data_IF_579016993826
#
_entry.id   IF_579016993826
#
_cell.length_a   1.000
_cell.length_b   1.000
_cell.length_c   1.000
_cell.angle_alpha   90.00
_cell.angle_beta   90.00
_cell.angle_gamma   90.00
#
_symmetry.space_group_name_H-M   'P 1'
#
loop_
_entity.id
_entity.type
_entity.pdbx_description
1 polymer ?
#
# COMPACT_ATOMS: atom_id res chain seq x y z
N UNK A 1 -14.22 -17.10 -1.11
CA UNK A 1 -14.27 -15.68 -1.25
C UNK A 1 -13.30 -15.19 -1.23
N UNK A 2 -12.43 -14.25 -1.32
CA UNK A 2 -11.37 -13.30 -1.58
C UNK A 2 -11.23 -12.10 -1.17
N UNK A 3 -11.43 -11.59 -0.10
CA UNK A 3 -11.39 -10.25 0.61
C UNK A 3 -9.93 -9.71 0.33
N UNK A 4 -9.74 -9.12 -0.84
CA UNK A 4 -8.78 -8.69 -0.99
C UNK A 4 -8.52 -7.33 -1.15
N UNK A 5 -7.83 -6.57 0.09
CA UNK A 5 -7.52 -5.04 0.49
C UNK A 5 -6.92 -4.33 -0.75
N UNK A 6 -7.08 -3.43 -1.36
CA UNK A 6 -6.50 -2.78 -2.04
C UNK A 6 -6.41 -1.14 -1.92
N UNK A 7 -5.29 -0.50 -2.67
CA UNK A 7 -5.89 1.42 -2.56
C UNK A 7 -5.81 1.67 -3.43
N UNK A 8 -6.46 2.86 -3.81
CA UNK A 8 -6.51 3.51 -4.94
C UNK A 8 -5.06 4.43 -5.11
N UNK A 9 -4.05 4.52 -5.55
CA UNK A 9 -3.30 5.84 -5.76
C UNK A 9 -2.82 6.54 -6.91
N UNK A 10 -3.68 7.39 -7.34
CA UNK A 10 -3.64 7.90 -8.58
C UNK A 10 -4.33 7.64 -9.63
N UNK A 11 -5.71 7.00 -9.10
CA UNK A 11 -6.51 6.37 -10.13
C UNK A 11 -5.91 4.96 -10.48
N UNK A 12 -4.71 4.81 -9.95
CA UNK A 12 -4.31 3.09 -9.95
C UNK A 12 -4.75 2.41 -8.74
N UNK A 13 -5.47 0.93 -9.08
CA UNK A 13 -5.31 -0.15 -7.57
C UNK A 13 -4.56 -0.66 -7.46
N UNK A 14 -3.87 -0.62 -6.34
CA UNK A 14 -2.21 -1.40 -6.08
C UNK A 14 -2.82 -2.54 -4.87
N UNK A 15 -2.40 -3.70 -4.63
CA UNK A 15 -2.82 -4.81 -3.59
C UNK A 15 -0.85 -5.14 -2.58
N UNK A 16 -1.79 -5.76 -1.81
CA UNK A 16 -0.52 -5.50 -1.18
C UNK A 16 0.70 -6.76 -1.96
N UNK A 17 2.27 -6.50 -1.94
CA UNK A 17 2.50 -6.87 -2.83
C UNK A 17 3.53 -6.66 -3.94
N UNK A 18 2.44 -5.47 -4.47
CA UNK A 18 2.44 -4.45 -5.76
C UNK A 18 3.77 -3.69 -5.26
N UNK A 19 4.13 -3.44 -6.78
CA UNK A 19 5.72 -1.99 -6.17
C UNK A 19 4.86 -1.00 -7.21
N UNK A 20 5.27 0.63 -6.06
CA UNK A 20 5.20 1.79 -7.20
C UNK A 20 6.56 2.21 -6.65
N UNK A 21 7.13 2.67 -8.29
CA UNK A 21 8.33 3.20 -8.41
C UNK A 21 9.76 2.22 -7.57
N UNK A 22 9.86 2.57 -6.21
CA UNK A 22 10.68 2.52 -5.87
C UNK A 22 10.15 1.69 -4.36
N UNK A 23 8.92 2.03 -3.92
CA UNK A 23 8.41 1.58 -2.54
C UNK A 23 7.40 -0.10 -3.33
N UNK A 24 6.93 -0.68 -2.48
CA UNK A 24 6.69 -2.04 -2.56
C UNK A 24 5.09 -1.64 -1.10
N UNK A 25 4.35 -2.07 -1.57
CA UNK A 25 3.30 -1.83 -0.68
C UNK A 25 3.00 -3.45 0.13
N UNK A 26 3.58 -3.24 1.32
CA UNK A 26 3.99 -3.98 2.43
C UNK A 26 2.73 -4.56 2.90
N UNK A 27 2.01 -3.58 3.94
CA UNK A 27 0.63 -3.96 4.41
C UNK A 27 -0.19 -2.80 4.22
N UNK A 28 -1.23 -3.20 4.08
CA UNK A 28 -2.93 -2.10 3.77
C UNK A 28 -3.75 -2.57 5.08
N UNK A 29 -3.59 -1.22 6.22
CA UNK A 29 -4.48 -1.43 6.91
C UNK A 29 -6.01 -0.29 6.56
N UNK A 30 -6.56 -0.22 7.59
CA UNK A 30 -7.87 0.54 7.11
C UNK A 30 -7.45 1.86 7.43
N UNK A 31 -7.04 2.08 8.29
CA UNK A 31 -6.31 3.58 8.32
C UNK A 31 -4.67 4.20 7.69
N UNK A 32 -3.89 3.35 7.16
CA UNK A 32 -2.87 3.35 6.88
C UNK A 32 -2.24 2.51 5.86
N UNK A 33 -1.27 2.82 5.22
CA UNK A 33 -0.43 2.00 4.01
C UNK A 33 0.81 1.76 4.66
N UNK A 34 1.32 0.89 4.34
CA UNK A 34 2.93 0.44 5.23
C UNK A 34 3.87 0.31 3.62
N UNK A 35 4.68 0.91 3.20
CA UNK A 35 5.21 0.76 1.97
C UNK A 35 6.46 0.88 2.25
N UNK A 36 7.53 -0.22 1.73
CA UNK A 36 8.53 -0.69 1.81
C UNK A 36 9.36 -0.08 1.08
N UNK A 37 10.73 0.61 1.15
CA UNK A 37 11.08 1.10 0.52
C UNK A 37 12.98 0.42 0.74
N UNK A 38 13.44 -0.36 0.31
CA UNK A 38 14.63 -0.85 0.68
C UNK A 38 14.16 -1.50 1.80
N UNK A 39 15.27 -1.12 2.86
CA UNK A 39 14.90 -1.43 4.08
C UNK A 39 14.25 -0.86 5.29
N UNK A 40 13.43 0.11 4.97
CA UNK A 40 12.93 1.32 5.26
C UNK A 40 11.70 0.91 4.92
N UNK A 41 10.75 1.29 6.55
CA UNK A 41 9.24 1.12 5.98
C UNK A 41 8.90 2.48 6.32
N UNK A 42 7.83 3.23 5.15
CA UNK A 42 7.27 4.15 5.38
C UNK A 42 5.61 4.26 5.32
N UNK A 43 5.19 4.72 6.28
CA UNK A 43 3.81 4.75 6.81
C UNK A 43 3.18 5.77 6.29
N UNK A 44 2.20 5.84 5.36
CA UNK A 44 1.44 6.68 4.97
C UNK A 44 -0.18 6.17 5.52
N UNK A 45 -0.49 7.53 6.09
CA UNK A 45 -2.21 7.72 6.51
C UNK A 45 -2.77 7.99 5.48
N UNK A 46 -3.94 6.72 5.04
CA UNK A 46 -4.63 6.96 4.34
C UNK A 46 -6.43 6.84 4.94
N UNK A 47 -6.53 8.63 4.67
CA UNK A 47 -7.43 8.87 5.24
C UNK A 47 -8.46 9.18 4.33
N UNK A 48 -9.70 10.62 5.07
CA UNK A 48 -10.89 10.47 4.07
C UNK A 48 -10.62 12.20 4.43
#
# INVERSE_FOLDING_TARGET
>A
LDDKVYVIINGNRYEEGDRIDRYMIEDIYDDRVVFLLGDTRVLKGVGK
#
